data_IF_379468075470
#
_entry.id   IF_379468075470
#
_cell.length_a   1.000
_cell.length_b   1.000
_cell.length_c   1.000
_cell.angle_alpha   90.00
_cell.angle_beta   90.00
_cell.angle_gamma   90.00
#
_symmetry.space_group_name_H-M   'P 1'
#
loop_
_entity.id
_entity.type
_entity.pdbx_description
1 polymer ?
#
# COMPACT_ATOMS: atom_id res chain seq x y z
N UNK A 1 15.12 -21.38 -30.17
CA UNK A 1 15.83 -19.89 -30.00
C UNK A 1 14.68 -18.73 -29.48
N UNK A 2 14.82 -18.85 -28.08
CA UNK A 2 13.54 -17.89 -27.22
C UNK A 2 13.89 -16.65 -27.50
N UNK A 3 12.65 -15.74 -28.06
CA UNK A 3 12.82 -14.56 -28.09
C UNK A 3 13.57 -13.69 -26.54
N UNK A 4 14.53 -12.85 -26.51
CA UNK A 4 14.60 -11.95 -25.00
C UNK A 4 13.49 -10.98 -25.28
N UNK A 5 12.52 -10.76 -25.96
CA UNK A 5 10.66 -10.53 -25.42
C UNK A 5 10.38 -10.88 -24.36
N UNK A 6 10.82 -12.40 -24.81
CA UNK A 6 9.65 -13.67 -23.47
C UNK A 6 10.22 -13.90 -22.30
N UNK A 7 11.58 -13.12 -22.07
CA UNK A 7 12.16 -13.83 -20.77
C UNK A 7 11.76 -12.50 -19.99
N UNK A 8 11.80 -11.44 -20.32
CA UNK A 8 11.43 -9.70 -20.11
C UNK A 8 9.80 -9.87 -19.07
N UNK A 9 8.68 -10.07 -19.97
CA UNK A 9 7.42 -10.42 -19.98
C UNK A 9 7.23 -10.95 -18.72
N UNK A 10 8.01 -12.58 -18.37
CA UNK A 10 7.85 -13.42 -17.22
C UNK A 10 8.24 -12.48 -16.24
N UNK A 11 9.36 -11.59 -16.13
CA UNK A 11 10.02 -10.34 -15.12
C UNK A 11 9.50 -9.65 -14.66
N UNK A 12 8.37 -9.15 -15.28
CA UNK A 12 7.61 -7.53 -15.10
C UNK A 12 6.54 -8.36 -14.68
N UNK A 13 5.74 -9.74 -14.63
CA UNK A 13 4.87 -10.41 -13.88
C UNK A 13 4.96 -10.82 -12.50
N UNK A 14 6.12 -11.43 -12.61
CA UNK A 14 6.63 -11.46 -11.16
C UNK A 14 7.19 -10.60 -10.01
N UNK A 15 7.08 -9.46 -10.65
CA UNK A 15 8.09 -7.95 -9.78
C UNK A 15 6.18 -7.42 -9.41
N UNK A 16 5.21 -7.52 -10.07
CA UNK A 16 4.17 -7.26 -10.34
C UNK A 16 3.87 -8.18 -9.15
N UNK A 17 3.45 -9.21 -9.23
CA UNK A 17 3.19 -9.98 -7.91
C UNK A 17 3.99 -10.18 -6.74
N UNK A 18 5.46 -9.67 -6.50
CA UNK A 18 5.47 -9.20 -5.58
C UNK A 18 5.61 -7.92 -4.83
N UNK A 19 5.72 -7.53 -5.75
CA UNK A 19 5.14 -5.49 -5.30
C UNK A 19 3.50 -5.89 -4.67
N UNK A 20 2.45 -6.39 -5.14
CA UNK A 20 1.35 -6.43 -4.46
C UNK A 20 0.68 -6.91 -3.29
N UNK A 21 2.26 -8.33 -3.17
CA UNK A 21 2.22 -8.96 -1.94
C UNK A 21 2.83 -8.81 -0.65
N UNK A 22 3.37 -7.82 -1.03
CA UNK A 22 4.47 -6.70 -0.06
C UNK A 22 3.15 -5.35 0.56
N UNK A 23 2.82 -5.20 -0.61
CA UNK A 23 1.58 -4.27 -0.05
C UNK A 23 0.09 -4.55 0.66
N UNK A 24 -0.60 -5.82 0.49
CA UNK A 24 -1.21 -6.44 0.90
C UNK A 24 -0.67 -6.48 2.41
N UNK A 25 0.72 -7.62 2.41
CA UNK A 25 1.02 -7.73 3.81
C UNK A 25 1.18 -6.45 4.72
N UNK A 26 1.67 -5.08 4.08
CA UNK A 26 1.73 -3.77 5.08
C UNK A 26 0.24 -3.29 5.17
N UNK A 27 -0.75 -3.29 4.07
CA UNK A 27 -2.47 -3.36 5.04
C UNK A 27 -2.61 -3.82 5.71
N UNK A 28 -2.39 -5.72 5.89
CA UNK A 28 -2.72 -6.26 6.86
C UNK A 28 -2.19 -5.67 8.11
N UNK A 29 -0.79 -5.39 8.19
CA UNK A 29 -0.40 -5.33 9.07
C UNK A 29 -0.76 -3.88 9.90
N UNK A 30 -1.30 -2.76 9.42
CA UNK A 30 -1.77 -1.84 9.52
C UNK A 30 -2.86 -1.52 9.97
N UNK A 31 -4.03 -2.50 9.62
CA UNK A 31 -5.35 -2.45 9.85
C UNK A 31 -5.39 -3.29 10.90
N UNK A 32 -4.54 -4.26 11.51
CA UNK A 32 -4.59 -4.84 12.76
C UNK A 32 -3.70 -4.08 13.57
N UNK A 33 -2.99 -3.12 13.33
CA UNK A 33 -2.80 -2.05 14.64
C UNK A 33 -3.31 -0.92 14.82
N UNK A 34 -4.51 -0.84 13.68
CA UNK A 34 -5.33 -0.03 13.64
C UNK A 34 -6.61 -0.29 15.10
N UNK A 35 -6.98 -1.46 14.46
CA UNK A 35 -8.12 -1.85 15.11
C UNK A 35 -7.51 -2.05 16.69
N UNK A 36 -6.66 -2.73 16.90
CA UNK A 36 -6.24 -2.94 18.21
C UNK A 36 -5.86 -1.44 18.83
N UNK A 37 -5.38 -0.46 18.52
CA UNK A 37 -5.21 1.28 18.61
C UNK A 37 -6.71 0.94 19.31
N UNK A 38 -7.48 1.29 18.33
CA UNK A 38 -8.89 1.54 18.76
C UNK A 38 -9.54 1.20 19.76
N UNK A 39 -9.64 -0.33 20.03
CA UNK A 39 -9.70 -1.20 21.24
C UNK A 39 -9.12 -0.74 22.07
N UNK A 40 -7.82 -0.43 22.32
CA UNK A 40 -6.80 0.67 23.39
C UNK A 40 -8.08 2.09 23.61
N UNK A 41 -8.14 2.36 23.19
CA UNK A 41 -8.99 4.03 22.93
C UNK A 41 -9.87 3.56 24.00
N UNK A 42 -11.38 2.34 23.85
CA UNK A 42 -12.18 2.42 24.48
C UNK A 42 -12.07 1.69 25.40
N UNK A 43 -10.91 1.76 26.01
CA UNK A 43 -10.75 1.06 27.13
C UNK A 43 -10.80 2.35 28.48
N UNK A 44 -10.56 3.14 27.57
CA UNK A 44 -10.16 4.36 28.83
C UNK A 44 -11.41 5.01 29.32
N UNK A 45 -10.91 5.35 30.20
CA UNK A 45 -12.25 5.77 31.42
C UNK A 45 -12.86 7.07 30.87
N UNK A 46 -14.53 7.13 30.94
CA UNK A 46 -15.56 7.95 30.36
C UNK A 46 -14.96 9.61 30.83
N UNK A 47 -14.41 9.94 32.15
CA UNK A 47 -14.05 11.20 32.33
C UNK A 47 -12.89 11.79 31.23
N UNK A 48 -12.32 10.81 30.55
CA UNK A 48 -11.10 11.24 28.99
C UNK A 48 -12.02 11.00 28.19
N UNK A 49 -13.40 11.41 27.92
CA UNK A 49 -13.77 11.10 26.64
C UNK A 49 -13.52 11.85 25.47
N UNK A 50 -12.99 13.21 26.07
CA UNK A 50 -12.44 14.35 24.95
C UNK A 50 -11.34 13.96 24.47
N UNK A 51 -10.80 13.22 25.08
CA UNK A 51 -8.94 12.61 24.86
C UNK A 51 -9.54 11.12 23.35
N UNK A 52 -10.63 10.34 24.11
CA UNK A 52 -10.89 9.68 23.27
C UNK A 52 -11.46 9.43 22.21
N UNK A 53 -11.99 11.12 21.25
CA UNK A 53 -12.56 11.18 20.77
C UNK A 53 -11.48 12.12 19.57
N UNK A 54 -10.89 12.43 20.24
CA UNK A 54 -9.25 13.31 19.68
C UNK A 54 -8.79 12.40 19.31
N UNK A 55 -8.29 10.96 20.09
CA UNK A 55 -7.66 9.87 19.87
C UNK A 55 -8.28 8.87 18.49
N UNK A 56 -9.71 8.90 17.99
CA UNK A 56 -10.54 8.69 16.84
C UNK A 56 -10.21 8.95 15.99
N UNK A 57 -10.21 10.63 15.85
CA UNK A 57 -10.23 11.68 15.03
C UNK A 57 -8.51 11.21 14.37
N UNK A 58 -7.94 11.30 15.13
CA UNK A 58 -6.31 11.27 14.58
C UNK A 58 -6.58 10.07 13.63
N UNK A 59 -6.81 8.46 14.04
CA UNK A 59 -7.32 7.70 13.80
C UNK A 59 -7.59 7.44 12.45
N UNK A 60 -8.56 8.22 12.33
CA UNK A 60 -9.79 8.34 10.78
C UNK A 60 -8.57 8.95 9.90
N UNK A 61 -7.96 9.78 10.48
CA UNK A 61 -6.92 11.04 9.59
C UNK A 61 -5.82 10.22 9.13
N UNK A 62 -5.47 9.75 10.00
CA UNK A 62 -3.91 8.23 9.98
C UNK A 62 -4.51 7.22 8.44
N UNK A 63 -5.78 6.76 8.67
CA UNK A 63 -6.43 5.54 8.35
C UNK A 63 -6.28 6.23 6.72
N UNK A 64 -6.99 7.67 6.39
CA UNK A 64 -7.43 8.39 5.13
C UNK A 64 -6.01 8.56 4.33
N UNK A 65 -4.77 8.84 4.98
CA UNK A 65 -3.45 9.22 4.94
C UNK A 65 -2.70 8.08 4.50
N UNK A 66 -2.72 6.88 5.31
CA UNK A 66 -2.25 5.41 4.48
C UNK A 66 -3.42 4.84 3.38
N UNK A 67 -4.50 4.93 3.36
CA UNK A 67 -4.71 4.57 1.90
C UNK A 67 -4.53 5.39 0.57
N UNK A 68 -4.50 6.65 0.63
CA UNK A 68 -3.42 7.83 -0.33
C UNK A 68 -1.98 7.52 -0.45
N UNK A 69 -1.62 6.79 0.76
CA UNK A 69 -0.28 6.21 0.38
C UNK A 69 -0.10 5.16 -0.01
N UNK A 70 -1.12 4.01 0.06
CA UNK A 70 -0.97 2.83 -0.58
C UNK A 70 -1.13 3.34 -2.61
N UNK A 71 -2.66 4.04 -2.50
CA UNK A 71 -2.75 4.14 -3.70
C UNK A 71 -1.13 4.78 -4.64
N UNK A 72 -0.67 5.98 -3.80
CA UNK A 72 0.17 6.69 -4.50
C UNK A 72 1.48 5.36 -4.83
N UNK A 73 1.48 4.71 -4.14
CA UNK A 73 2.67 3.57 -4.39
C UNK A 73 2.34 2.57 -5.33
N UNK A 74 0.95 2.22 -5.70
CA UNK A 74 -0.07 1.59 -7.12
C UNK A 74 0.67 2.77 -8.35
N UNK A 75 -0.09 3.41 -8.21
CA UNK A 75 0.39 4.67 -9.74
C UNK A 75 1.74 4.33 -9.76
N UNK A 76 2.20 4.74 -9.13
CA UNK A 76 3.96 4.71 -9.13
C UNK A 76 4.16 3.91 -9.96
N UNK A 77 3.70 2.39 -9.35
CA UNK A 77 4.23 1.20 -9.98
C UNK A 77 3.94 0.88 -11.84
N UNK A 78 2.60 0.98 -11.34
CA UNK A 78 2.17 1.19 -13.31
C UNK A 78 2.85 2.11 -13.96
N UNK A 79 2.98 3.46 -13.57
CA UNK A 79 3.83 4.25 -13.57
C UNK A 79 5.24 3.76 -14.43
N UNK A 80 5.89 3.01 -13.57
CA UNK A 80 7.17 2.73 -14.44
C UNK A 80 6.93 1.70 -14.84
N UNK A 81 5.90 0.49 -14.66
CA UNK A 81 5.91 -0.47 -15.46
C UNK A 81 5.73 0.25 -17.23
N UNK A 82 4.90 1.14 -17.53
CA UNK A 82 4.95 1.93 -18.58
C UNK A 82 5.98 2.59 -18.87
N UNK A 83 6.84 3.44 -18.28
CA UNK A 83 8.11 3.83 -18.87
C UNK A 83 8.92 2.61 -19.34
N UNK A 84 8.96 1.50 -18.46
CA UNK A 84 9.79 0.01 -18.69
C UNK A 84 9.46 -0.25 -19.92
N UNK A 85 7.82 -0.37 -20.60
CA UNK A 85 7.78 -0.66 -21.36
C UNK A 85 8.08 0.46 -22.61
N UNK A 86 7.72 1.78 -22.70
CA UNK A 86 7.85 2.55 -23.87
C UNK A 86 10.10 2.34 -23.67
N UNK A 87 10.85 2.12 -22.83
CA UNK A 87 12.06 2.39 -22.72
C UNK A 87 12.54 0.82 -24.10
N UNK A 88 11.74 -0.43 -23.98
CA UNK A 88 11.87 -1.69 -24.56
C UNK A 88 11.74 -1.26 -25.87
N UNK A 89 10.31 -0.20 -26.22
CA UNK A 89 10.03 0.02 -27.68
C UNK A 89 10.58 0.60 -28.32
N UNK A 90 11.74 1.59 -27.82
CA UNK A 90 12.36 2.29 -28.43
C UNK A 90 14.02 1.86 -28.48
N UNK A 91 14.06 0.49 -27.61
CA UNK A 91 15.54 0.12 -28.01
C UNK A 91 15.68 -0.86 -28.89
N UNK A 92 14.11 -1.31 -29.51
CA UNK A 92 14.17 -2.12 -30.46
C UNK A 92 13.91 -1.56 -32.56
#
# INVERSE_FOLDING_TARGET
MARPTDALTGDQAQQGVCFYASLEQVEKQFDRAFVDLDLLLGQVDIEQLELTLHGRRKLTILSAAFARLIHKCQSLFHANQSYQSFIITLSV
#
